data_IF_001777794809
#
_entry.id   IF_001777794809
#
_cell.length_a   1.000
_cell.length_b   1.000
_cell.length_c   1.000
_cell.angle_alpha   90.00
_cell.angle_beta   90.00
_cell.angle_gamma   90.00
#
_symmetry.space_group_name_H-M   'P 1'
#
loop_
_entity.id
_entity.type
_entity.pdbx_description
1 polymer ?
#
# COMPACT_ATOMS: atom_id res chain seq x y z
N UNK A 1 4.20 -7.04 14.39
CA UNK A 1 4.80 -6.20 12.65
C UNK A 1 4.71 -7.48 11.85
N UNK A 2 3.76 -6.70 11.03
CA UNK A 2 2.89 -8.44 10.37
C UNK A 2 3.40 -7.96 8.68
N UNK A 3 2.84 -8.32 7.51
CA UNK A 3 3.32 -8.25 6.22
C UNK A 3 3.14 -6.97 5.47
N UNK A 4 2.58 -6.27 5.84
CA UNK A 4 1.61 -4.46 6.23
C UNK A 4 3.19 -3.92 6.06
N UNK A 5 3.86 -4.43 7.50
CA UNK A 5 4.83 -3.38 7.55
C UNK A 5 6.17 -4.03 7.39
N UNK A 6 6.28 -5.04 6.21
CA UNK A 6 7.76 -5.70 5.46
C UNK A 6 7.76 -5.16 4.27
N UNK A 7 6.11 -4.93 3.85
CA UNK A 7 5.77 -4.37 2.47
C UNK A 7 6.32 -2.96 2.71
N UNK A 8 6.09 -1.58 3.38
CA UNK A 8 6.61 -0.58 3.53
C UNK A 8 7.84 -0.59 3.74
N UNK A 9 8.60 -1.16 4.74
CA UNK A 9 10.12 -1.30 4.51
C UNK A 9 10.79 -1.60 3.15
N UNK A 10 10.00 -2.29 2.07
CA UNK A 10 10.98 -2.85 1.06
C UNK A 10 9.90 -1.69 0.10
N UNK A 11 9.31 -1.01 -0.04
CA UNK A 11 8.90 0.73 -0.68
C UNK A 11 9.96 1.31 -0.53
N UNK A 12 9.92 2.05 0.83
CA UNK A 12 11.18 2.25 1.40
C UNK A 12 12.28 2.46 1.20
N UNK A 13 12.81 1.18 0.60
CA UNK A 13 14.13 0.78 0.20
C UNK A 13 14.12 0.70 -1.27
N UNK A 14 13.28 0.13 -2.17
CA UNK A 14 13.52 0.47 -3.56
C UNK A 14 13.25 2.16 -3.79
N UNK A 15 12.07 2.81 -2.88
CA UNK A 15 12.82 4.82 -3.05
C UNK A 15 14.24 5.05 -2.98
N UNK A 16 15.06 4.26 -2.37
CA UNK A 16 16.36 4.40 -1.90
C UNK A 16 17.53 3.96 -2.96
N UNK A 17 17.21 2.94 -3.58
CA UNK A 17 17.32 2.51 -4.65
C UNK A 17 17.64 2.56 -5.74
N UNK A 18 16.41 3.62 -6.13
CA UNK A 18 15.86 3.98 -7.56
C UNK A 18 16.84 4.64 -7.82
N UNK A 19 17.27 3.71 -9.34
CA UNK A 19 18.55 4.24 -10.19
C UNK A 19 19.98 3.23 -10.04
N UNK A 20 19.65 2.41 -8.94
CA UNK A 20 20.85 1.47 -8.49
C UNK A 20 20.85 0.04 -8.25
N UNK A 21 19.78 -0.11 -9.11
CA UNK A 21 19.22 -1.79 -9.46
C UNK A 21 20.65 -2.32 -9.98
N UNK A 22 21.25 -3.56 -9.25
CA UNK A 22 22.47 -4.55 -9.86
C UNK A 22 21.82 -5.75 -10.32
N UNK A 23 22.51 -6.55 -11.22
CA UNK A 23 21.79 -7.22 -11.77
C UNK A 23 21.46 -8.56 -11.10
N UNK A 24 20.45 -9.20 -11.08
CA UNK A 24 20.38 -10.13 -10.08
C UNK A 24 19.55 -9.88 -8.55
N UNK A 25 19.51 -8.39 -8.53
CA UNK A 25 18.69 -8.82 -6.99
C UNK A 25 17.46 -8.39 -7.47
N UNK A 26 16.61 -9.18 -6.08
CA UNK A 26 14.90 -8.64 -6.26
C UNK A 26 14.86 -6.99 -6.14
N UNK A 27 13.87 -6.94 -6.75
CA UNK A 27 13.19 -5.77 -6.77
C UNK A 27 12.49 -5.32 -5.33
N UNK A 28 12.63 -4.28 -4.97
CA UNK A 28 12.15 -3.89 -3.58
C UNK A 28 11.04 -3.65 -3.73
N UNK A 29 10.55 -3.00 -4.96
CA UNK A 29 9.17 -2.83 -5.03
C UNK A 29 8.28 -4.26 -5.35
N UNK A 30 8.72 -5.01 -5.85
CA UNK A 30 8.07 -6.17 -6.27
C UNK A 30 7.75 -7.07 -5.15
N UNK A 31 8.65 -7.38 -4.17
CA UNK A 31 8.78 -7.32 -2.52
C UNK A 31 7.80 -6.91 -1.91
N UNK A 32 7.50 -5.50 -2.19
CA UNK A 32 6.46 -4.73 -1.27
C UNK A 32 5.05 -5.11 -1.67
N UNK A 33 4.90 -5.22 -3.19
CA UNK A 33 3.44 -5.90 -3.65
C UNK A 33 2.87 -7.40 -3.54
N UNK A 34 3.99 -7.89 -3.66
CA UNK A 34 3.88 -9.57 -2.90
C UNK A 34 3.12 -9.74 -1.44
N UNK A 35 3.70 -9.08 -0.72
CA UNK A 35 3.88 -8.87 0.75
C UNK A 35 2.34 -7.97 1.00
N UNK A 36 2.19 -7.24 0.10
CA UNK A 36 0.57 -6.47 0.54
C UNK A 36 0.03 -7.19 -0.66
N UNK A 37 -0.17 -8.28 -1.59
CA UNK A 37 -1.21 -9.11 -1.83
C UNK A 37 -1.02 -10.38 -1.36
N UNK A 38 -0.40 -10.80 -0.53
CA UNK A 38 -0.34 -11.87 0.71
C UNK A 38 -1.18 -11.32 1.85
N UNK A 39 -0.91 -9.83 2.29
CA UNK A 39 -1.63 -9.41 3.54
C UNK A 39 -3.04 -9.08 2.87
N UNK A 40 -3.67 -8.42 1.92
CA UNK A 40 -4.71 -8.57 1.47
C UNK A 40 -5.82 -9.79 1.36
N UNK A 41 -4.93 -10.93 0.61
CA UNK A 41 -5.28 -12.16 0.35
C UNK A 41 -6.35 -12.48 1.62
N UNK A 42 -4.90 -12.55 2.51
CA UNK A 42 -5.54 -12.94 4.05
C UNK A 42 -6.49 -12.24 4.94
N UNK A 43 -6.40 -10.83 4.78
CA UNK A 43 -7.40 -9.53 5.24
C UNK A 43 -9.52 -10.24 4.19
N UNK A 44 -9.24 -10.56 3.58
CA UNK A 44 -10.12 -10.78 2.83
C UNK A 44 -10.42 -12.18 3.19
N UNK A 45 -9.91 -12.95 2.92
CA UNK A 45 -10.63 -14.28 3.71
C UNK A 45 -10.75 -14.92 5.03
N UNK A 46 -10.57 -13.52 5.93
CA UNK A 46 -10.42 -13.66 7.03
C UNK A 46 -11.90 -12.28 7.44
N UNK A 47 -12.21 -11.92 6.47
CA UNK A 47 -13.01 -10.98 6.23
C UNK A 47 -12.65 -9.52 7.24
N UNK A 48 -11.39 -9.20 7.75
CA UNK A 48 -10.50 -8.04 8.65
C UNK A 48 -10.81 -7.12 7.64
N UNK A 49 -12.16 -5.94 7.51
CA UNK A 49 -11.94 -5.34 7.09
C UNK A 49 -11.02 -3.86 6.96
N UNK A 50 -10.59 -3.74 8.89
CA UNK A 50 -10.08 -2.89 8.81
C UNK A 50 -8.56 -3.11 8.46
N UNK A 51 -7.90 -4.54 8.62
CA UNK A 51 -6.67 -4.65 7.92
C UNK A 51 -6.83 -4.62 6.07
N UNK A 52 -8.13 -4.48 5.45
CA UNK A 52 -8.13 -3.86 4.18
C UNK A 52 -7.79 -3.37 4.05
N UNK A 53 -8.22 -2.06 4.76
CA UNK A 53 -8.32 -0.67 4.61
C UNK A 53 -6.67 0.12 4.84
N UNK A 54 -6.08 -0.91 5.88
CA UNK A 54 -4.37 -0.19 5.82
C UNK A 54 -3.61 -1.28 4.81
N UNK A 55 -3.98 -2.17 4.03
CA UNK A 55 -3.51 -2.74 3.02
C UNK A 55 -3.64 -1.81 1.75
N UNK A 56 -4.65 -1.57 1.31
CA UNK A 56 -5.27 -0.68 0.39
C UNK A 56 -4.20 1.02 0.33
N UNK A 57 -4.33 1.36 1.52
CA UNK A 57 -3.67 2.39 1.99
C UNK A 57 -2.10 2.34 1.29
N UNK A 58 -1.08 1.20 1.70
CA UNK A 58 0.19 1.02 1.54
C UNK A 58 0.02 0.54 0.14
N UNK A 59 -0.67 -0.09 -0.26
CA UNK A 59 -1.08 0.29 -2.17
C UNK A 59 -0.79 0.94 -2.86
N UNK A 60 -1.38 2.27 -2.36
CA UNK A 60 -1.34 3.37 -2.86
C UNK A 60 -0.24 4.44 -2.64
N UNK A 61 0.78 4.17 -1.62
CA UNK A 61 1.80 4.72 -1.19
C UNK A 61 2.85 3.78 -2.53
N UNK A 62 2.45 2.74 -2.61
CA UNK A 62 3.29 1.52 -3.56
C UNK A 62 3.69 2.19 -4.78
N UNK A 63 2.26 2.28 -5.47
CA UNK A 63 1.64 3.13 -6.66
C UNK A 63 2.01 4.45 -7.00
N UNK A 64 2.29 5.78 -5.61
CA UNK A 64 3.14 6.30 -5.91
C UNK A 64 4.40 6.14 -5.95
N UNK A 65 5.02 5.40 -5.35
CA UNK A 65 6.37 5.34 -5.36
C UNK A 65 6.86 4.96 -6.91
N UNK A 66 6.19 3.90 -7.29
CA UNK A 66 6.33 3.16 -8.95
C UNK A 66 5.05 4.44 -9.09
N UNK A 67 5.45 4.70 -10.44
CA UNK A 67 4.47 6.13 -11.01
C UNK A 67 3.46 5.37 -11.94
N UNK A 68 2.59 4.80 -11.24
CA UNK A 68 1.35 3.92 -11.56
C UNK A 68 -0.14 4.73 -10.58
N UNK A 69 -0.26 6.11 -10.86
CA UNK A 69 -1.04 7.40 -10.51
C UNK A 69 -2.47 6.12 -10.26
N UNK A 70 -2.70 5.39 -11.61
CA UNK A 70 -3.96 5.27 -11.67
C UNK A 70 -4.99 4.05 -10.67
N UNK A 71 -3.44 2.97 -10.52
CA UNK A 71 -3.64 2.26 -9.37
C UNK A 71 -3.31 2.67 -7.98
N UNK A 72 -2.75 3.91 -7.75
CA UNK A 72 -2.39 4.44 -6.51
C UNK A 72 -4.07 4.76 -5.82
N UNK A 73 -4.83 5.72 -7.37
CA UNK A 73 -6.29 6.08 -6.84
C UNK A 73 -6.86 4.99 -6.70
N UNK A 74 -7.22 3.87 -7.27
CA UNK A 74 -7.93 2.75 -7.53
C UNK A 74 -7.94 2.47 -6.45
N UNK A 75 -6.41 2.07 -5.30
CA UNK A 75 -6.71 2.03 -4.08
C UNK A 75 -7.22 2.42 -2.93
N UNK A 76 -6.49 3.77 -3.23
CA UNK A 76 -7.30 4.59 -2.31
C UNK A 76 -8.64 4.52 -2.21
N UNK A 77 -9.37 4.77 -3.24
CA UNK A 77 -10.73 4.58 -3.26
C UNK A 77 -11.16 3.43 -2.69
N UNK A 78 -10.71 2.29 -2.95
CA UNK A 78 -11.08 1.06 -1.80
C UNK A 78 -11.03 1.24 -0.75
N UNK A 79 -9.84 2.07 -0.25
CA UNK A 79 -9.46 2.36 1.30
C UNK A 79 -11.35 3.43 1.90
N UNK A 80 -10.81 3.90 1.41
CA UNK A 80 -11.90 5.21 1.60
C UNK A 80 -13.30 4.47 1.44
N UNK A 81 -13.25 4.02 0.99
CA UNK A 81 -15.04 3.11 0.72
C UNK A 81 -15.22 1.92 2.36
N UNK A 82 -14.42 1.46 2.41
CA UNK A 82 -14.18 0.64 3.62
C UNK A 82 -14.05 1.40 5.16
N UNK A 83 -13.30 2.44 4.77
CA UNK A 83 -13.15 3.57 5.92
C UNK A 83 -14.84 4.07 6.45
N UNK A 84 -15.77 4.06 5.18
CA UNK A 84 -16.69 5.45 5.34
C UNK A 84 -17.66 4.05 6.21
N UNK A 85 -17.51 2.65 5.20
CA UNK A 85 -18.90 1.45 5.87
C UNK A 85 -18.06 1.26 7.19
N UNK A 86 -16.94 0.93 7.79
CA UNK A 86 -16.95 0.73 9.32
C UNK A 86 -16.49 1.73 9.98
N UNK A 87 -16.37 2.83 9.65
CA UNK A 87 -16.07 4.39 10.55
C UNK A 87 -14.85 4.20 11.15
N UNK A 88 -14.18 3.59 10.85
CA UNK A 88 -12.31 3.60 10.91
C UNK A 88 -11.62 4.73 10.52
N UNK A 89 -11.87 6.20 11.57
CA UNK A 89 -11.80 7.34 11.44
C UNK A 89 -9.57 7.38 11.70
N UNK A 90 -9.30 6.29 12.06
CA UNK A 90 -7.76 6.24 12.74
C UNK A 90 -6.69 6.26 11.67
N UNK A 91 -7.54 6.33 9.87
CA UNK A 91 -7.03 6.01 9.09
C UNK A 91 -7.02 7.72 7.70
N UNK A 92 -7.94 8.51 8.50
CA UNK A 92 -8.64 9.73 7.71
C UNK A 92 -7.11 10.69 7.66
N UNK A 93 -5.66 10.50 8.55
CA UNK A 93 -4.48 11.33 8.27
C UNK A 93 -3.82 10.82 7.34
N UNK A 94 -4.17 9.26 7.10
CA UNK A 94 -3.69 8.72 6.12
C UNK A 94 -3.74 8.97 4.71
N UNK A 95 -5.61 9.27 4.45
CA UNK A 95 -6.37 9.47 3.00
C UNK A 95 -5.94 10.72 3.02
N UNK A 96 -5.72 11.91 3.60
CA UNK A 96 -5.81 13.23 3.35
C UNK A 96 -4.44 13.60 3.13
N UNK A 97 -3.38 12.80 3.36
CA UNK A 97 -1.41 12.39 3.08
C UNK A 97 -1.94 11.79 1.24
N UNK A 98 -2.38 11.36 1.23
CA UNK A 98 -2.37 10.44 0.12
C UNK A 98 -3.04 11.28 -1.36
N UNK A 99 -4.87 11.76 -0.55
CA UNK A 99 -4.91 12.58 -1.76
C UNK A 99 -4.72 13.88 -2.00
N UNK A 100 -3.28 14.72 -1.24
CA UNK A 100 -2.28 15.48 -0.95
C UNK A 100 -1.61 15.41 -2.33
N UNK A 101 -1.12 14.19 -2.59
CA UNK A 101 -0.15 13.39 -3.28
C UNK A 101 -0.85 12.90 -4.82
N UNK A 102 -1.94 12.99 -4.65
CA UNK A 102 -2.73 12.87 -6.12
C UNK A 102 -3.63 14.04 -6.63
N UNK A 103 -3.50 15.07 -5.68
CA UNK A 103 -4.71 16.23 -6.51
C UNK A 103 -3.13 17.18 -7.36
#
# INVERSE_FOLDING_TARGET
>A
RGLIARAEFYRVRGERERGDKREGEDDSFELAERDLTEALEIAERGEMRLFQADAHLEYARLYLATPDQPAARAHLAQAKQIIEETGYHRCDEAVAELEAQLA
#
